data_IF_644795739559
#
_entry.id   IF_644795739559
#
_cell.length_a   1.000
_cell.length_b   1.000
_cell.length_c   1.000
_cell.angle_alpha   90.00
_cell.angle_beta   90.00
_cell.angle_gamma   90.00
#
_symmetry.space_group_name_H-M   'P 1'
#
loop_
_entity.id
_entity.type
_entity.pdbx_description
1 polymer ?
#
# COMPACT_ATOMS: atom_id res chain seq x y z
N UNK A 1 77.15 44.56 -20.86
CA UNK A 1 76.42 45.23 -19.67
C UNK A 1 75.22 44.39 -19.62
N UNK A 2 74.81 44.19 -18.52
CA UNK A 2 73.46 43.96 -17.66
C UNK A 2 72.29 43.36 -18.84
N UNK A 3 71.81 41.84 -18.71
CA UNK A 3 71.21 41.94 -17.02
C UNK A 3 70.49 40.19 -17.31
N UNK A 4 70.60 39.93 -16.31
CA UNK A 4 70.06 38.18 -15.84
C UNK A 4 68.50 38.90 -14.94
N UNK A 5 67.49 38.06 -15.23
CA UNK A 5 66.01 37.94 -14.55
C UNK A 5 64.78 37.64 -15.56
N UNK A 6 64.18 36.45 -15.51
CA UNK A 6 63.80 35.96 -14.27
C UNK A 6 62.80 34.55 -15.12
N UNK A 7 63.66 33.70 -14.75
CA UNK A 7 62.88 32.04 -14.45
C UNK A 7 62.42 32.32 -13.32
N UNK A 8 60.80 32.73 -13.11
CA UNK A 8 60.45 32.57 -11.69
C UNK A 8 59.24 33.32 -12.38
N UNK A 9 58.22 32.46 -13.18
CA UNK A 9 56.94 32.10 -12.63
C UNK A 9 56.38 31.27 -12.68
N UNK A 10 56.67 30.33 -11.41
CA UNK A 10 54.97 29.99 -10.09
C UNK A 10 54.68 28.91 -11.16
N UNK A 11 54.92 27.94 -11.38
CA UNK A 11 54.14 26.83 -10.77
C UNK A 11 52.86 26.95 -9.61
N UNK A 12 51.83 28.17 -9.51
CA UNK A 12 51.13 28.44 -8.64
C UNK A 12 49.72 27.90 -9.43
N UNK A 13 49.62 26.93 -9.94
CA UNK A 13 48.16 26.42 -10.23
C UNK A 13 48.11 25.01 -10.03
N UNK A 14 48.37 24.72 -9.27
CA UNK A 14 48.49 22.85 -8.99
C UNK A 14 48.49 22.38 -7.90
N UNK A 15 47.09 23.21 -6.74
CA UNK A 15 47.51 22.90 -5.63
C UNK A 15 46.14 23.48 -4.77
N UNK A 16 45.09 23.59 -5.38
CA UNK A 16 43.94 23.91 -4.83
C UNK A 16 43.29 22.15 -4.87
N UNK A 17 43.90 21.54 -3.96
CA UNK A 17 43.42 20.11 -3.14
C UNK A 17 42.41 20.90 -2.03
N UNK A 18 40.96 19.91 -3.07
CA UNK A 18 39.82 20.39 -2.52
C UNK A 18 40.33 19.74 -0.71
N UNK A 19 40.87 20.18 0.28
CA UNK A 19 41.07 19.81 1.84
C UNK A 19 39.26 19.94 2.13
N UNK A 20 38.33 19.15 1.36
CA UNK A 20 37.05 18.81 1.71
C UNK A 20 37.55 17.64 2.88
N UNK A 21 36.79 18.37 4.05
CA UNK A 21 36.08 17.69 4.93
C UNK A 21 35.86 16.40 5.28
N UNK A 22 35.78 15.53 6.09
CA UNK A 22 35.39 13.89 5.89
C UNK A 22 34.07 14.32 5.46
N UNK A 23 33.45 13.51 4.26
CA UNK A 23 32.16 13.04 3.92
C UNK A 23 31.82 14.13 2.83
N UNK A 24 32.37 14.95 2.72
CA UNK A 24 31.33 16.14 1.43
C UNK A 24 31.44 15.81 0.70
N UNK A 25 31.98 14.62 0.02
CA UNK A 25 31.48 14.07 -1.25
C UNK A 25 30.25 13.46 -1.51
N UNK A 26 29.88 12.93 -0.62
CA UNK A 26 28.52 11.96 -0.22
C UNK A 26 27.73 13.76 0.26
N UNK A 27 27.78 14.73 -0.11
CA UNK A 27 26.43 15.76 0.09
C UNK A 27 25.45 15.93 -0.58
N UNK A 28 25.93 15.70 -2.40
CA UNK A 28 25.01 15.13 -3.35
C UNK A 28 24.55 14.59 -3.33
N UNK A 29 25.02 13.20 -3.37
CA UNK A 29 23.85 12.37 -3.74
C UNK A 29 23.13 11.93 -2.03
N UNK A 30 23.26 12.16 -0.82
CA UNK A 30 21.99 12.57 0.35
C UNK A 30 21.27 13.24 -0.10
N UNK A 31 21.38 14.58 -0.31
CA UNK A 31 20.69 15.51 -0.88
C UNK A 31 19.46 15.18 -1.94
N UNK A 32 20.03 14.13 -3.07
CA UNK A 32 18.59 13.80 -3.94
C UNK A 32 18.06 12.98 -3.18
N UNK A 33 18.82 11.93 -2.31
CA UNK A 33 17.85 11.02 -1.86
C UNK A 33 16.86 11.73 -0.87
N UNK A 34 17.13 12.72 0.08
CA UNK A 34 15.88 13.50 0.65
C UNK A 34 15.29 13.84 -0.03
N UNK A 35 15.41 14.16 -1.86
CA UNK A 35 14.53 15.29 -2.62
C UNK A 35 13.63 13.87 -3.35
N UNK A 36 14.24 12.63 -3.44
CA UNK A 36 13.66 11.26 -3.58
C UNK A 36 12.48 10.76 -2.28
N UNK A 37 12.78 11.00 -0.92
CA UNK A 37 12.19 10.95 -0.19
C UNK A 37 11.19 12.03 -0.17
N UNK A 38 11.27 12.87 -0.16
CA UNK A 38 9.99 14.00 -0.34
C UNK A 38 9.04 13.92 -1.58
N UNK A 39 9.52 13.39 -2.92
CA UNK A 39 8.63 13.37 -3.87
C UNK A 39 7.51 11.85 -3.07
N UNK A 40 8.49 10.82 -2.64
CA UNK A 40 7.70 9.81 -2.50
C UNK A 40 7.19 9.86 -1.15
N UNK A 41 7.48 10.84 -0.40
CA UNK A 41 6.23 10.77 0.82
C UNK A 41 4.78 12.04 -0.13
N UNK A 42 5.15 12.49 -0.88
CA UNK A 42 3.93 13.31 -1.39
C UNK A 42 3.27 12.71 -2.37
N UNK A 43 3.89 11.32 -2.94
CA UNK A 43 2.90 10.59 -3.63
C UNK A 43 2.45 9.46 -2.45
N UNK A 44 2.61 9.15 -1.37
CA UNK A 44 2.22 8.46 -0.28
C UNK A 44 1.08 9.18 0.14
N UNK A 45 1.13 10.16 0.62
CA UNK A 45 0.19 11.72 1.16
C UNK A 45 -1.03 11.41 0.43
N UNK A 46 -0.82 11.45 -0.89
CA UNK A 46 -1.93 11.55 -2.23
C UNK A 46 -2.71 10.43 -2.34
N UNK A 47 -2.39 8.93 -1.81
CA UNK A 47 -3.28 7.61 -1.62
C UNK A 47 -4.36 8.46 -0.69
N UNK A 48 -6.02 7.99 -1.38
CA UNK A 48 -6.96 8.29 -0.44
C UNK A 48 -7.14 7.04 0.20
N UNK A 49 -6.84 7.32 1.87
CA UNK A 49 -6.63 6.03 3.19
C UNK A 49 -8.37 5.70 2.75
N UNK A 50 -9.10 6.77 2.47
CA UNK A 50 -11.00 6.59 3.74
C UNK A 50 -11.19 5.90 2.55
N UNK A 51 -11.67 6.02 0.84
CA UNK A 51 -11.44 5.45 0.15
C UNK A 51 -11.30 3.94 -0.09
N UNK A 52 -9.97 3.60 0.13
CA UNK A 52 -9.37 2.34 0.55
C UNK A 52 -10.15 1.73 1.83
N UNK A 53 -10.34 2.35 2.84
CA UNK A 53 -10.91 2.01 3.57
C UNK A 53 -12.65 1.80 3.52
N UNK A 54 -13.13 2.02 2.94
CA UNK A 54 -14.41 2.16 2.54
C UNK A 54 -14.20 1.21 1.76
N UNK A 55 -13.68 0.85 0.25
CA UNK A 55 -13.14 -0.45 -0.52
C UNK A 55 -13.29 -1.51 0.39
N UNK A 56 -12.42 -1.96 1.13
CA UNK A 56 -11.68 -2.83 1.71
C UNK A 56 -13.02 -3.52 2.75
N UNK A 57 -14.09 -2.46 3.50
CA UNK A 57 -15.29 -2.54 4.15
C UNK A 57 -16.35 -3.38 3.12
N UNK A 58 -16.24 -2.79 2.25
CA UNK A 58 -17.75 -3.71 1.03
C UNK A 58 -17.20 -4.60 0.67
N UNK A 59 -15.60 -4.76 0.23
CA UNK A 59 -15.39 -6.30 0.04
C UNK A 59 -15.47 -7.23 1.28
N UNK A 60 -15.09 -7.18 2.33
CA UNK A 60 -15.41 -7.88 3.45
C UNK A 60 -16.49 -8.13 3.85
N UNK A 61 -17.49 -7.15 3.67
CA UNK A 61 -19.42 -7.22 3.83
C UNK A 61 -19.78 -8.41 2.66
N UNK A 62 -19.05 -7.76 1.15
CA UNK A 62 -20.02 -8.84 -0.10
C UNK A 62 -18.89 -10.54 -0.06
N UNK A 63 -17.79 -10.58 0.72
CA UNK A 63 -17.14 -11.54 0.69
C UNK A 63 -18.24 -12.37 1.74
N UNK A 64 -18.28 -11.97 2.91
CA UNK A 64 -18.93 -12.36 4.28
C UNK A 64 -20.29 -13.12 3.93
N UNK A 65 -21.03 -12.25 2.96
CA UNK A 65 -22.09 -12.44 2.25
C UNK A 65 -22.01 -13.60 1.41
N UNK A 66 -21.52 -13.80 0.57
CA UNK A 66 -21.11 -14.97 -0.32
C UNK A 66 -21.02 -16.28 0.89
N UNK A 67 -20.24 -15.81 1.62
CA UNK A 67 -19.54 -17.09 2.43
C UNK A 67 -20.74 -17.75 3.06
N UNK A 68 -21.32 -17.03 3.75
CA UNK A 68 -22.72 -17.43 4.30
C UNK A 68 -23.44 -18.10 3.19
N UNK A 69 -24.32 -17.38 1.88
CA UNK A 69 -24.78 -18.06 0.98
C UNK A 69 -24.32 -19.35 0.35
N UNK A 70 -22.62 -19.73 0.07
CA UNK A 70 -22.05 -20.62 -0.36
C UNK A 70 -21.74 -21.98 0.83
N UNK A 71 -22.46 -21.79 2.02
CA UNK A 71 -22.70 -22.73 2.92
C UNK A 71 -24.18 -23.12 3.43
N UNK A 72 -24.93 -22.97 2.57
CA UNK A 72 -25.78 -23.51 2.44
C UNK A 72 -26.14 -24.50 1.28
N UNK A 73 -26.53 -25.56 1.25
CA UNK A 73 -25.93 -26.81 -0.45
C UNK A 73 -27.18 -26.65 -0.90
N UNK A 74 -28.52 -26.07 -0.80
CA UNK A 74 -29.40 -25.80 -1.57
C UNK A 74 -29.19 -24.92 -2.92
N UNK A 75 -28.03 -24.07 -2.74
CA UNK A 75 -27.68 -23.18 -3.76
C UNK A 75 -26.35 -23.47 -4.40
N UNK A 76 -27.03 -23.05 -6.13
CA UNK A 76 -25.67 -23.93 -6.72
C UNK A 76 -25.11 -22.46 -7.27
N UNK A 77 -23.78 -22.31 -7.46
CA UNK A 77 -23.15 -21.60 -8.12
C UNK A 77 -22.08 -22.17 -9.48
N UNK A 78 -22.14 -21.48 -10.58
CA UNK A 78 -21.71 -21.61 -11.57
C UNK A 78 -20.08 -21.44 -12.17
N UNK A 79 -19.50 -22.03 -12.76
CA UNK A 79 -17.93 -21.96 -13.13
C UNK A 79 -17.65 -20.37 -13.00
N UNK A 80 -18.62 -19.74 -13.99
CA UNK A 80 -18.25 -17.84 -13.80
C UNK A 80 -18.50 -17.25 -12.23
N UNK A 81 -19.14 -17.59 -11.54
CA UNK A 81 -19.93 -17.11 -10.38
C UNK A 81 -18.66 -17.79 -9.40
N UNK A 82 -18.03 -18.46 -10.02
CA UNK A 82 -16.96 -19.36 -8.83
C UNK A 82 -15.57 -18.38 -8.86
N UNK A 83 -15.57 -17.78 -10.92
CA UNK A 83 -14.21 -17.47 -11.20
C UNK A 83 -14.44 -15.62 -10.37
N UNK A 84 -15.51 -15.37 -10.35
CA UNK A 84 -15.97 -14.04 -9.78
C UNK A 84 -15.88 -13.76 -8.65
N UNK A 85 -15.87 -14.68 -7.47
CA UNK A 85 -15.79 -14.96 -5.58
C UNK A 85 -14.32 -14.90 -5.92
N UNK A 86 -13.53 -15.65 -6.68
CA UNK A 86 -11.78 -15.47 -7.01
C UNK A 86 -11.24 -14.27 -6.91
N UNK A 87 -12.06 -13.65 -8.06
CA UNK A 87 -11.70 -12.29 -7.98
C UNK A 87 -11.71 -11.50 -6.88
N UNK A 88 -12.95 -11.49 -6.43
CA UNK A 88 -12.58 -10.65 -4.95
C UNK A 88 -12.12 -11.09 -3.65
N UNK A 89 -11.72 -12.74 -3.66
CA UNK A 89 -10.44 -12.90 -3.10
C UNK A 89 -9.71 -12.35 -3.54
N UNK A 90 -9.42 -11.95 -4.32
CA UNK A 90 -7.85 -11.55 -4.97
C UNK A 90 -7.67 -9.85 -4.34
N UNK A 91 -9.14 -9.15 -4.82
CA UNK A 91 -9.56 -7.76 -4.05
C UNK A 91 -9.10 -7.76 -3.08
N UNK A 92 -9.64 -8.66 -1.99
CA UNK A 92 -9.61 -8.47 -0.70
C UNK A 92 -8.28 -8.97 -0.12
N UNK A 93 -7.05 -9.99 -0.69
CA UNK A 93 -5.36 -9.93 -0.59
C UNK A 93 -5.04 -8.75 -0.75
N UNK A 94 -5.07 -8.22 -1.94
CA UNK A 94 -4.12 -7.12 -2.42
C UNK A 94 -4.53 -6.04 -1.60
N UNK A 95 -6.08 -5.45 -1.02
CA UNK A 95 -6.13 -4.40 0.08
C UNK A 95 -5.90 -4.71 1.24
N UNK A 96 -5.58 -5.92 1.78
CA UNK A 96 -5.80 -6.56 3.51
C UNK A 96 -5.03 -5.65 4.32
N UNK A 97 -3.92 -4.89 4.03
CA UNK A 97 -3.42 -4.38 4.57
C UNK A 97 -2.89 -3.15 4.71
N UNK A 98 -3.69 -2.25 3.46
CA UNK A 98 -3.27 -1.28 2.43
C UNK A 98 -3.05 0.01 3.27
N UNK A 99 -4.29 0.34 4.52
CA UNK A 99 -3.87 1.46 5.16
C UNK A 99 -2.86 1.45 6.51
N UNK A 100 -2.81 0.58 6.71
CA UNK A 100 -1.38 -0.12 7.52
C UNK A 100 -0.15 0.19 7.06
N UNK A 101 0.18 0.10 5.84
CA UNK A 101 0.98 -0.14 4.82
C UNK A 101 1.37 1.33 4.31
N UNK A 102 0.64 2.12 4.48
CA UNK A 102 0.52 3.76 4.35
C UNK A 102 0.93 4.22 5.52
N UNK A 103 0.49 4.17 6.34
CA UNK A 103 0.86 4.69 8.12
C UNK A 103 2.32 4.42 7.90
N UNK A 104 2.75 3.37 7.84
CA UNK A 104 3.97 2.48 7.91
C UNK A 104 4.94 3.11 6.86
N UNK A 105 4.69 3.49 5.90
CA UNK A 105 5.38 4.17 4.88
C UNK A 105 5.58 5.46 5.36
N UNK A 106 4.71 6.33 5.44
CA UNK A 106 4.38 7.42 6.30
C UNK A 106 5.22 8.33 7.24
N UNK A 107 5.63 7.14 8.21
CA UNK A 107 6.81 6.94 9.55
C UNK A 107 8.17 6.39 9.04
N UNK A 108 8.13 5.84 8.31
CA UNK A 108 9.72 5.36 7.40
C UNK A 108 10.26 6.45 7.15
N UNK A 109 8.91 6.93 6.07
CA UNK A 109 9.73 8.41 5.13
C UNK A 109 10.03 9.35 6.09
N UNK A 110 9.18 9.75 6.80
CA UNK A 110 9.69 10.72 7.74
C UNK A 110 10.70 10.65 8.79
N UNK A 111 11.28 9.51 8.97
CA UNK A 111 12.35 9.11 9.60
C UNK A 111 13.73 9.40 8.94
N UNK A 112 13.51 8.59 7.56
CA UNK A 112 14.77 9.28 6.43
C UNK A 112 14.98 10.19 6.60
N UNK A 113 13.78 11.17 6.08
CA UNK A 113 14.03 12.61 5.85
C UNK A 113 14.55 13.37 7.35
N UNK A 114 15.13 12.45 8.61
CA UNK A 114 15.85 12.97 9.83
C UNK A 114 16.68 12.39 9.45
N UNK A 115 16.84 11.21 9.21
CA UNK A 115 18.39 10.81 9.65
C UNK A 115 18.97 11.47 8.52
N UNK A 116 18.54 11.54 6.67
CA UNK A 116 19.51 12.48 5.88
C UNK A 116 19.62 13.68 6.80
N UNK A 117 19.02 14.28 6.98
CA UNK A 117 19.05 16.02 7.21
C UNK A 117 20.49 16.04 8.40
N UNK A 118 20.30 14.98 9.60
CA UNK A 118 21.15 14.94 10.57
C UNK A 118 22.61 14.32 9.65
N UNK A 119 22.69 13.84 8.93
CA UNK A 119 24.04 13.34 8.27
C UNK A 119 24.53 14.23 7.52
N UNK A 120 23.94 15.01 6.42
CA UNK A 120 24.13 16.28 5.82
C UNK A 120 24.42 16.80 6.63
N UNK A 121 23.68 17.60 8.02
CA UNK A 121 24.35 18.39 8.78
C UNK A 121 25.21 18.16 9.40
N UNK A 122 26.23 16.90 9.99
CA UNK A 122 27.19 16.38 10.67
C UNK A 122 27.93 16.56 9.63
N UNK A 123 28.28 16.15 8.46
CA UNK A 123 29.01 16.51 7.59
C UNK A 123 29.56 18.12 6.73
N UNK A 124 28.70 19.08 7.24
CA UNK A 124 28.15 20.26 7.08
C UNK A 124 29.24 20.82 7.72
N UNK A 125 28.89 20.67 8.87
CA UNK A 125 29.43 21.16 10.24
C UNK A 125 30.66 21.01 10.81
N UNK A 126 31.64 19.76 10.23
CA UNK A 126 32.81 18.92 9.93
C UNK A 126 32.65 18.58 11.35
N UNK A 127 31.36 17.72 11.72
CA UNK A 127 31.29 17.20 13.22
C UNK A 127 32.86 15.96 13.18
N UNK A 128 33.52 16.05 14.38
CA UNK A 128 34.81 15.27 14.55
C UNK A 128 34.02 13.67 15.59
N UNK A 129 33.41 13.93 16.40
CA UNK A 129 32.83 12.73 17.03
C UNK A 129 31.26 12.54 17.41
N UNK A 130 30.50 11.44 17.50
CA UNK A 130 28.88 11.22 17.37
C UNK A 130 28.54 10.94 18.76
N UNK A 131 27.51 11.23 18.44
CA UNK A 131 26.48 10.72 20.17
C UNK A 131 27.28 9.50 21.44
N UNK A 132 27.83 8.86 20.51
CA UNK A 132 28.38 7.85 21.70
C UNK A 132 30.04 7.46 21.49
N UNK A 133 30.32 9.22 21.16
CA UNK A 133 32.35 9.32 21.08
C UNK A 133 32.57 8.97 20.35
N UNK A 134 32.16 8.63 19.03
CA UNK A 134 32.21 7.52 18.24
C UNK A 134 33.63 8.69 16.58
N UNK A 135 34.76 8.95 16.55
CA UNK A 135 35.10 9.78 15.46
C UNK A 135 34.61 9.48 14.41
N UNK A 136 34.20 10.76 14.04
CA UNK A 136 33.39 11.11 12.28
C UNK A 136 34.42 11.27 11.30
N UNK A 137 35.24 10.24 10.82
CA UNK A 137 36.19 10.27 10.05
C UNK A 137 35.78 9.94 8.32
N UNK A 138 36.38 10.02 7.89
CA UNK A 138 35.97 9.66 6.42
C UNK A 138 35.26 8.09 5.90
N UNK A 139 35.60 6.61 6.82
CA UNK A 139 35.16 5.58 6.81
C UNK A 139 34.04 6.07 7.49
N UNK A 140 33.72 6.57 8.85
CA UNK A 140 32.60 6.70 9.24
C UNK A 140 31.62 7.25 8.25
N UNK A 141 31.91 8.53 7.58
CA UNK A 141 30.96 9.23 6.70
C UNK A 141 30.57 8.09 5.37
N UNK A 142 31.31 7.26 4.41
CA UNK A 142 31.47 6.45 3.83
C UNK A 142 30.02 5.03 4.65
N UNK A 143 30.39 4.65 5.91
CA UNK A 143 29.45 3.83 6.32
C UNK A 143 28.19 4.56 6.75
N UNK A 144 28.22 5.51 6.92
CA UNK A 144 26.74 5.99 7.37
C UNK A 144 26.00 6.80 6.49
N UNK A 145 26.80 7.45 4.92
CA UNK A 145 26.39 7.41 3.84
C UNK A 145 25.53 6.35 3.22
N UNK A 146 26.85 5.31 2.89
CA UNK A 146 25.68 4.20 2.50
C UNK A 146 24.47 3.38 3.65
N UNK A 147 24.30 3.25 4.53
CA UNK A 147 23.41 2.65 5.15
C UNK A 147 22.07 3.75 4.70
N UNK A 148 22.24 5.28 4.97
CA UNK A 148 20.90 5.69 4.31
C UNK A 148 21.03 6.00 3.23
N UNK A 149 21.73 5.87 2.25
CA UNK A 149 21.17 5.73 0.87
C UNK A 149 20.88 4.56 0.83
N UNK A 150 20.84 3.21 1.37
CA UNK A 150 20.34 1.94 1.29
C UNK A 150 19.06 1.81 1.79
N UNK A 151 19.04 2.56 3.08
CA UNK A 151 17.53 2.81 3.58
C UNK A 151 16.43 3.20 2.54
N UNK A 152 16.55 4.54 2.12
CA UNK A 152 16.15 5.48 0.76
C UNK A 152 15.35 4.51 -0.40
N UNK A 153 16.74 3.99 -0.83
CA UNK A 153 16.50 2.62 -1.79
C UNK A 153 14.99 1.57 -1.53
N UNK A 154 15.65 1.38 -0.21
CA UNK A 154 14.35 0.20 0.23
C UNK A 154 12.94 0.71 0.61
N UNK A 155 12.77 1.69 0.84
CA UNK A 155 11.84 2.79 1.53
C UNK A 155 10.68 3.12 0.00
N UNK A 156 11.45 3.60 -0.60
CA UNK A 156 11.48 3.73 -2.41
C UNK A 156 10.18 2.51 -3.68
N UNK A 157 11.29 1.28 -2.79
CA UNK A 157 10.87 -0.11 -3.70
C UNK A 157 9.58 -0.51 -2.46
N UNK A 158 9.29 -0.04 -1.29
CA UNK A 158 7.95 -0.39 -0.51
C UNK A 158 6.51 0.36 -1.22
N UNK A 159 6.84 2.17 -1.41
CA UNK A 159 6.37 3.03 -2.14
C UNK A 159 5.91 2.17 -3.29
N UNK A 160 6.48 1.84 -3.89
CA UNK A 160 6.26 1.24 -5.66
C UNK A 160 5.25 -0.08 -5.47
N UNK A 161 5.80 -1.10 -4.28
CA UNK A 161 5.00 -2.12 -4.69
C UNK A 161 3.83 -1.99 -3.93
N UNK A 162 3.61 -1.17 -2.35
CA UNK A 162 2.54 -0.73 -2.23
C UNK A 162 1.19 0.00 -3.40
N UNK A 163 2.10 0.99 -4.00
CA UNK A 163 1.26 1.63 -5.07
C UNK A 163 0.34 0.44 -5.94
N UNK A 164 1.19 -0.44 -6.61
CA UNK A 164 0.97 -1.80 -7.38
C UNK A 164 0.33 -2.59 -6.93
N UNK A 165 0.07 -2.75 -5.61
CA UNK A 165 -0.75 -3.79 -4.84
C UNK A 165 -2.31 -2.89 -4.69
N UNK A 166 -2.07 -1.58 -4.13
CA UNK A 166 -3.51 -1.05 -4.15
C UNK A 166 -4.15 -0.84 -5.91
N UNK A 167 -3.40 0.04 -6.95
CA UNK A 167 -3.81 -0.03 -8.36
C UNK A 167 -4.37 -1.61 -8.43
N UNK A 168 -3.77 -2.46 -8.72
CA UNK A 168 -4.32 -4.16 -9.02
C UNK A 168 -5.88 -4.12 -8.03
N UNK A 169 -5.54 -3.99 -6.88
CA UNK A 169 -6.77 -4.10 -5.89
C UNK A 169 -8.28 -2.95 -6.36
N UNK A 170 -7.78 -2.04 -6.14
CA UNK A 170 -8.62 -1.14 -6.86
C UNK A 170 -9.60 -1.10 -8.67
N UNK A 171 -8.54 -1.47 -9.42
CA UNK A 171 -9.04 -1.73 -10.91
C UNK A 171 -9.69 -2.78 -10.61
N UNK A 172 -9.05 -3.90 -10.11
CA UNK A 172 -10.48 -5.00 -9.88
C UNK A 172 -11.89 -5.25 -9.35
N UNK A 173 -11.52 -4.38 -7.87
CA UNK A 173 -12.63 -4.17 -7.73
C UNK A 173 -13.60 -3.28 -8.54
N UNK A 174 -13.03 -2.36 -9.16
CA UNK A 174 -14.04 -1.52 -9.78
C UNK A 174 -14.84 -2.02 -11.00
N UNK A 175 -13.61 -3.36 -12.12
CA UNK A 175 -14.45 -3.75 -13.08
C UNK A 175 -15.05 -4.92 -12.65
N UNK A 176 -15.32 -5.61 -11.33
CA UNK A 176 -16.05 -6.43 -10.96
C UNK A 176 -17.47 -6.17 -10.17
N UNK A 177 -17.08 -5.00 -9.63
CA UNK A 177 -18.18 -4.41 -8.92
C UNK A 177 -19.77 -4.88 -9.24
N UNK A 178 -20.20 -4.26 -10.15
CA UNK A 178 -21.46 -4.66 -10.88
C UNK A 178 -21.97 -6.14 -10.73
N UNK A 179 -21.04 -6.71 -11.56
CA UNK A 179 -21.47 -7.99 -11.79
C UNK A 179 -21.59 -9.09 -10.16
N UNK A 180 -20.66 -9.10 -9.28
CA UNK A 180 -20.87 -9.17 -7.95
C UNK A 180 -22.11 -9.00 -6.92
N UNK A 181 -22.77 -7.69 -7.42
CA UNK A 181 -23.81 -7.14 -7.09
C UNK A 181 -25.36 -7.56 -7.77
N UNK A 182 -24.55 -7.83 -8.60
CA UNK A 182 -25.55 -8.48 -9.74
C UNK A 182 -25.83 -10.40 -9.01
N UNK A 183 -24.47 -11.14 -8.63
CA UNK A 183 -24.78 -12.49 -8.18
C UNK A 183 -25.16 -12.48 -6.71
N UNK A 184 -25.22 -11.79 -5.95
CA UNK A 184 -25.53 -11.67 -4.81
C UNK A 184 -26.66 -11.24 -4.72
N UNK A 185 -27.46 -10.67 -4.91
CA UNK A 185 -28.95 -10.13 -5.27
C UNK A 185 -29.45 -11.81 -6.18
N UNK A 186 -29.13 -12.11 -7.38
CA UNK A 186 -29.86 -13.27 -7.55
C UNK A 186 -29.94 -14.69 -6.23
N UNK A 187 -28.61 -14.62 -6.11
CA UNK A 187 -28.25 -15.66 -4.98
C UNK A 187 -29.43 -15.62 -4.02
N UNK A 188 -28.99 -14.31 -3.04
CA UNK A 188 -30.49 -13.94 -2.51
C UNK A 188 -32.20 -14.24 -2.60
N UNK A 189 -32.45 -14.02 -3.49
CA UNK A 189 -33.37 -14.41 -4.43
C UNK A 189 -33.74 -15.80 -4.14
N UNK A 190 -33.05 -16.61 -5.07
CA UNK A 190 -33.22 -18.34 -4.97
C UNK A 190 -33.00 -18.72 -3.68
N UNK A 191 -32.61 -18.37 -2.79
CA UNK A 191 -32.29 -18.46 -1.59
C UNK A 191 -33.71 -18.47 -0.69
N UNK A 192 -34.02 -17.25 -0.49
CA UNK A 192 -35.50 -16.62 -0.83
C UNK A 192 -36.66 -17.57 -1.01
N UNK A 193 -36.33 -17.91 -2.06
CA UNK A 193 -37.66 -18.84 -2.53
C UNK A 193 -37.68 -20.04 -2.24
N UNK A 194 -36.63 -20.56 -2.10
CA UNK A 194 -36.10 -22.20 -1.52
C UNK A 194 -36.73 -22.15 -0.23
N UNK A 195 -36.62 -21.53 0.75
CA UNK A 195 -37.23 -21.54 1.70
C UNK A 195 -38.43 -21.08 1.77
N UNK A 196 -39.53 -19.94 0.99
CA UNK A 196 -40.26 -20.07 0.87
C UNK A 196 -40.79 -21.21 0.53
N UNK A 197 -40.75 -22.13 -0.05
CA UNK A 197 -41.03 -23.47 -0.89
C UNK A 197 -41.32 -24.55 0.33
N UNK A 198 -39.84 -24.71 0.52
CA UNK A 198 -39.32 -25.54 2.37
C UNK A 198 -40.80 -25.19 3.46
N UNK A 199 -40.90 -24.25 3.80
CA UNK A 199 -41.86 -23.68 4.61
C UNK A 199 -43.50 -23.85 4.54
N UNK A 200 -43.83 -24.15 2.99
CA UNK A 200 -45.33 -24.23 2.97
C UNK A 200 -45.52 -25.90 3.42
N UNK A 201 -46.23 -25.75 4.14
CA UNK A 201 -47.04 -27.61 4.32
C UNK A 201 -47.74 -27.92 3.16
N UNK A 202 -47.67 -28.98 3.00
CA UNK A 202 -48.00 -29.59 1.55
C UNK A 202 -49.58 -29.36 1.80
N UNK A 203 -50.33 -29.25 0.33
CA UNK A 203 -51.47 -29.20 -0.13
C UNK A 203 -52.53 -30.06 1.17
N UNK A 204 -52.65 -29.61 1.87
CA UNK A 204 -53.72 -29.82 2.90
C UNK A 204 -54.66 -29.51 1.67
N UNK A 205 -55.10 -31.28 1.88
CA UNK A 205 -56.15 -31.65 0.78
C UNK A 205 -57.42 -30.41 1.45
N UNK A 206 -58.25 -29.77 0.68
CA UNK A 206 -59.58 -28.96 1.65
C UNK A 206 -60.26 -30.03 0.75
N UNK A 207 -60.61 -31.37 1.43
CA UNK A 207 -62.06 -32.23 1.75
C UNK A 207 -63.07 -30.73 1.78
N UNK A 208 -63.26 -30.02 1.04
CA UNK A 208 -64.05 -29.36 1.09
C UNK A 208 -65.84 -30.44 1.19
N UNK A 209 -66.34 -31.07 2.14
CA UNK A 209 -66.91 -31.91 3.04
C UNK A 209 -68.23 -31.00 2.36
N UNK A 210 -69.23 -31.60 1.58
CA UNK A 210 -70.60 -30.68 0.82
C UNK A 210 -71.34 -31.51 1.97
N UNK A 211 -71.53 -30.85 3.32
CA UNK A 211 -72.75 -31.17 4.25
C UNK A 211 -74.04 -30.54 3.25
N UNK A 212 -74.69 -31.39 2.43
CA UNK A 212 -76.03 -31.35 1.99
C UNK A 212 -76.61 -31.17 3.24
N UNK A 213 -77.53 -30.11 3.50
CA UNK A 213 -78.85 -30.07 3.81
C UNK A 213 -79.50 -30.12 5.06
N UNK A 214 -80.65 -29.17 5.21
CA UNK A 214 -81.40 -29.35 6.22
C UNK A 214 -81.13 -29.12 7.89
N UNK A 215 -81.93 -28.16 8.90
CA UNK A 215 -83.41 -28.36 8.86
C UNK A 215 -83.75 -26.45 9.74
N UNK A 216 -84.89 -26.01 9.57
CA UNK A 216 -85.28 -25.08 9.60
C UNK A 216 -85.36 -24.65 10.79
N UNK A 217 -86.06 -23.51 11.52
CA UNK A 217 -86.42 -23.11 12.70
C UNK A 217 -85.87 -21.45 13.48
#
# INVERSE_FOLDING_TARGET
MTRVICVGLLLLALGLSNCTGPGQHHLTPLREAAAQVDEGMAQVGAWNVDTLTAIRARVDERVRDLTWLMADSTLTFSVEDGQLIGDWARVKRHLKDAPQRIRALNEQGALCNTQLANLIGAIRKGAEVDANGVAMDEVYFQRQAQNELNAVAKWLAYVADTRRLIDAGMVLEAATRAPMDSLLQAKRAEWAQQIAVERLPGPQHCVVSLALGFWWG
#
